data_IF_845106924469
#
_entry.id   IF_845106924469
#
_cell.length_a   1.000
_cell.length_b   1.000
_cell.length_c   1.000
_cell.angle_alpha   90.00
_cell.angle_beta   90.00
_cell.angle_gamma   90.00
#
_symmetry.space_group_name_H-M   'P 1'
#
loop_
_entity.id
_entity.type
_entity.pdbx_description
1 polymer ?
#
# COMPACT_ATOMS: atom_id res chain seq x y z
N UNK A 1 -5.31 69.81 8.14
CA UNK A 1 -4.32 68.34 7.14
C UNK A 1 -4.91 67.10 8.26
N UNK A 2 -5.67 66.34 8.25
CA UNK A 2 -6.58 65.40 8.51
C UNK A 2 -5.39 64.26 8.26
N UNK A 3 -5.43 63.77 9.71
CA UNK A 3 -4.10 62.52 9.81
C UNK A 3 -5.16 61.19 10.28
N UNK A 4 -5.75 60.12 9.41
CA UNK A 4 -6.76 59.57 9.52
C UNK A 4 -6.28 57.93 9.82
N UNK A 5 -6.37 57.97 11.15
CA UNK A 5 -6.08 56.33 11.80
C UNK A 5 -6.19 55.69 10.53
N UNK A 6 -5.07 54.51 10.93
CA UNK A 6 -5.46 53.18 10.50
C UNK A 6 -4.73 51.92 11.76
N UNK A 7 -5.89 51.31 12.38
CA UNK A 7 -5.85 50.33 13.31
C UNK A 7 -5.53 49.51 12.39
N UNK A 8 -4.33 48.10 12.46
CA UNK A 8 -4.11 46.93 11.82
C UNK A 8 -4.77 46.24 12.60
N UNK A 9 -5.49 45.82 12.37
CA UNK A 9 -6.44 44.77 13.47
C UNK A 9 -5.81 43.54 12.73
N UNK A 10 -4.72 43.02 13.32
CA UNK A 10 -4.14 41.63 12.95
C UNK A 10 -5.63 40.55 13.25
N UNK A 11 -6.18 40.29 12.42
CA UNK A 11 -7.30 39.28 12.08
C UNK A 11 -6.23 38.34 11.93
N UNK A 12 -5.78 37.75 13.36
CA UNK A 12 -5.18 36.27 13.17
C UNK A 12 -6.50 35.31 13.41
N UNK A 13 -6.41 34.92 11.95
CA UNK A 13 -6.74 33.34 11.65
C UNK A 13 -6.25 32.59 12.14
N UNK A 14 -7.16 32.40 13.74
CA UNK A 14 -6.84 31.18 14.31
C UNK A 14 -7.33 29.99 13.08
N UNK A 15 -6.51 29.30 12.14
CA UNK A 15 -6.77 28.00 11.94
C UNK A 15 -6.63 27.18 12.86
N UNK A 16 -7.91 27.18 13.69
CA UNK A 16 -8.46 26.13 14.90
C UNK A 16 -8.07 24.64 14.25
N UNK A 17 -6.81 24.47 14.00
CA UNK A 17 -6.87 23.02 13.61
C UNK A 17 -7.68 21.73 14.48
N UNK A 18 -8.30 20.89 14.34
CA UNK A 18 -9.37 20.01 14.07
C UNK A 18 -8.60 19.43 15.53
N UNK A 19 -7.63 19.32 15.62
CA UNK A 19 -6.67 18.31 16.60
C UNK A 19 -6.86 19.22 18.12
N UNK A 20 -6.58 20.31 18.06
CA UNK A 20 -7.07 21.35 19.40
C UNK A 20 -8.30 21.09 19.94
N UNK A 21 -9.86 21.10 19.15
CA UNK A 21 -10.82 21.06 19.52
C UNK A 21 -11.14 19.23 20.39
N UNK A 22 -10.35 18.80 19.27
CA UNK A 22 -10.46 17.02 20.06
C UNK A 22 -9.62 17.26 21.27
N UNK A 23 -8.65 17.83 21.78
CA UNK A 23 -8.16 17.97 23.39
C UNK A 23 -9.55 18.73 24.24
N UNK A 24 -10.08 19.01 23.63
CA UNK A 24 -10.62 20.11 24.54
C UNK A 24 -12.18 19.39 24.84
N UNK A 25 -12.69 17.85 23.96
CA UNK A 25 -14.13 17.54 24.44
C UNK A 25 -13.71 15.97 24.98
N UNK A 26 -13.81 15.50 26.22
CA UNK A 26 -13.13 14.32 26.94
C UNK A 26 -13.72 13.12 26.33
N UNK A 27 -14.83 13.40 25.48
CA UNK A 27 -15.51 11.99 24.93
C UNK A 27 -14.76 11.79 23.52
N UNK A 28 -15.12 12.92 23.06
CA UNK A 28 -14.11 12.74 21.27
C UNK A 28 -12.23 12.56 21.71
N UNK A 29 -11.82 12.80 22.59
CA UNK A 29 -10.43 12.25 22.82
C UNK A 29 -10.52 10.70 23.39
N UNK A 30 -11.37 10.49 24.72
CA UNK A 30 -11.47 8.52 24.81
C UNK A 30 -11.79 7.98 23.26
N UNK A 31 -12.63 8.20 22.40
CA UNK A 31 -12.55 7.73 21.31
C UNK A 31 -11.82 7.76 20.59
N UNK A 32 -11.07 8.76 20.14
CA UNK A 32 -9.34 8.66 19.20
C UNK A 32 -8.31 8.11 19.81
N UNK A 33 -8.36 7.73 21.16
CA UNK A 33 -7.45 6.56 21.87
C UNK A 33 -7.74 5.49 21.51
N UNK A 34 -9.29 5.17 21.98
CA UNK A 34 -10.00 3.91 21.36
C UNK A 34 -9.51 3.47 19.85
N UNK A 35 -9.64 4.29 19.08
CA UNK A 35 -9.37 4.73 17.43
C UNK A 35 -7.99 4.06 17.20
N UNK A 36 -6.95 4.91 17.99
CA UNK A 36 -5.63 4.41 17.89
C UNK A 36 -5.16 3.21 18.23
N UNK A 37 -6.01 2.64 19.73
CA UNK A 37 -5.49 1.57 19.89
C UNK A 37 -5.45 0.57 18.80
N UNK A 38 -6.71 0.84 18.01
CA UNK A 38 -7.92 -0.30 17.61
C UNK A 38 -6.99 -0.22 16.25
N UNK A 39 -6.34 0.75 15.32
CA UNK A 39 -5.78 1.41 14.39
C UNK A 39 -3.96 0.50 14.11
N UNK A 40 -3.76 0.26 15.59
CA UNK A 40 -1.93 -0.17 15.78
C UNK A 40 -1.61 -1.09 15.63
N UNK A 41 -3.36 -2.12 15.52
CA UNK A 41 -3.15 -3.78 15.44
C UNK A 41 -2.54 -4.15 13.70
N UNK A 42 -2.57 -2.98 13.30
CA UNK A 42 -2.19 -3.35 11.62
C UNK A 42 -1.28 -2.61 11.24
N UNK A 43 -0.82 -1.07 11.43
CA UNK A 43 0.57 -0.44 11.45
C UNK A 43 2.06 -1.41 11.36
N UNK A 44 2.33 -1.91 11.78
CA UNK A 44 3.07 -3.40 11.90
C UNK A 44 3.32 -3.60 10.10
N UNK A 45 2.14 -3.97 9.80
CA UNK A 45 1.96 -4.32 8.26
C UNK A 45 2.38 -3.63 7.30
N UNK A 46 2.24 -2.32 7.90
CA UNK A 46 2.88 -0.87 6.82
C UNK A 46 3.99 -0.06 7.31
N UNK A 47 4.27 -0.97 8.32
CA UNK A 47 6.34 -0.68 8.10
C UNK A 47 6.40 0.64 9.47
N UNK A 48 5.58 0.28 10.27
CA UNK A 48 5.50 1.05 11.80
C UNK A 48 5.95 0.38 12.64
N UNK A 49 6.52 0.50 13.62
CA UNK A 49 6.89 0.03 14.91
C UNK A 49 5.56 -0.05 16.14
N UNK A 50 5.01 -1.57 16.66
CA UNK A 50 4.04 -1.41 17.29
C UNK A 50 4.56 -1.98 18.33
N UNK A 51 4.36 -0.93 19.71
CA UNK A 51 4.91 -1.33 20.86
C UNK A 51 3.88 -2.28 21.53
N UNK A 52 3.61 -3.67 21.30
CA UNK A 52 2.88 -4.28 22.14
C UNK A 52 2.88 -4.39 23.32
N UNK A 53 4.04 -4.39 24.29
CA UNK A 53 4.18 -4.39 25.87
C UNK A 53 3.56 -3.14 26.16
N UNK A 54 3.34 -1.72 25.66
CA UNK A 54 3.22 -0.61 26.08
C UNK A 54 1.92 -0.48 25.81
N UNK A 55 0.94 -1.18 25.64
CA UNK A 55 -0.54 -1.28 25.26
C UNK A 55 -1.59 -1.10 26.66
N UNK A 56 -1.38 -2.06 27.40
CA UNK A 56 -1.86 -1.85 28.59
C UNK A 56 -1.68 -0.28 29.22
N UNK A 57 -0.39 -0.24 29.41
CA UNK A 57 0.13 1.42 30.35
C UNK A 57 -0.90 2.35 29.25
N UNK A 58 -1.47 1.88 28.30
CA UNK A 58 -1.43 3.00 27.46
C UNK A 58 -3.58 3.21 27.57
N UNK A 59 -3.95 2.09 28.15
CA UNK A 59 -5.45 2.06 28.18
C UNK A 59 -5.76 2.27 29.47
N UNK A 60 -4.48 1.87 30.25
CA UNK A 60 -4.62 2.79 31.85
C UNK A 60 -4.87 3.73 32.02
N UNK A 61 -3.58 4.62 30.96
CA UNK A 61 -3.89 6.22 30.34
C UNK A 61 -4.92 6.89 29.83
N UNK A 62 -6.01 6.11 29.16
CA UNK A 62 -6.89 6.10 28.27
C UNK A 62 -7.99 6.36 29.98
N UNK A 63 -8.03 5.72 30.70
CA UNK A 63 -8.86 5.49 31.98
C UNK A 63 -8.78 6.70 32.89
N UNK A 64 -7.64 6.93 33.44
CA UNK A 64 -7.10 8.08 33.85
C UNK A 64 -7.51 9.41 33.69
N UNK A 65 -7.39 9.35 32.27
CA UNK A 65 -8.15 11.03 31.42
C UNK A 65 -9.51 10.64 31.43
N UNK A 66 -10.30 9.78 31.42
CA UNK A 66 -11.73 9.83 31.29
C UNK A 66 -12.54 10.25 33.14
N UNK A 67 -11.57 9.44 34.09
CA UNK A 67 -11.79 9.78 35.43
C UNK A 67 -11.57 11.63 35.48
N UNK A 68 -10.17 12.11 35.17
CA UNK A 68 -9.43 12.98 35.54
C UNK A 68 -10.98 14.34 34.68
N UNK A 69 -12.18 13.57 33.78
CA UNK A 69 -12.87 14.62 33.08
C UNK A 69 -14.35 13.90 33.35
N UNK A 70 -14.40 13.37 34.85
CA UNK A 70 -15.92 13.29 35.56
C UNK A 70 -16.23 11.63 35.30
N UNK A 71 -15.84 11.01 34.28
CA UNK A 71 -16.70 9.92 34.10
C UNK A 71 -16.06 8.87 35.12
N UNK A 72 -16.27 7.60 35.50
CA UNK A 72 -16.16 6.06 35.81
C UNK A 72 -15.20 5.64 35.17
N UNK A 73 -14.47 4.68 35.70
CA UNK A 73 -13.82 3.81 35.31
C UNK A 73 -14.61 3.08 33.81
N UNK A 74 -15.79 2.45 34.27
CA UNK A 74 -16.49 1.62 33.50
C UNK A 74 -16.75 2.45 32.13
N UNK A 75 -17.07 3.31 32.74
CA UNK A 75 -17.82 4.32 31.68
C UNK A 75 -16.64 5.14 30.79
N UNK A 76 -15.41 5.74 30.54
CA UNK A 76 -14.17 5.40 30.06
C UNK A 76 -13.63 4.29 29.12
N UNK A 77 -13.48 3.08 30.17
CA UNK A 77 -13.39 1.88 29.23
C UNK A 77 -14.40 1.43 28.35
N UNK A 78 -15.42 1.63 28.57
CA UNK A 78 -16.46 1.36 27.16
C UNK A 78 -16.51 2.54 26.45
N UNK A 79 -16.05 3.90 26.37
CA UNK A 79 -15.93 4.24 25.31
C UNK A 79 -14.64 3.85 24.47
N UNK A 80 -13.29 4.07 25.09
CA UNK A 80 -12.16 3.23 24.69
C UNK A 80 -12.64 1.45 23.90
N UNK A 81 -12.85 1.11 24.57
CA UNK A 81 -13.74 -0.33 23.53
C UNK A 81 -14.65 0.07 22.86
N UNK A 82 -15.50 0.55 22.76
CA UNK A 82 -16.46 0.67 21.48
C UNK A 82 -15.58 1.10 20.38
N UNK A 83 -14.54 2.07 20.81
CA UNK A 83 -14.10 3.10 19.59
C UNK A 83 -12.79 1.96 18.97
N UNK A 84 -11.85 1.42 19.98
CA UNK A 84 -11.22 0.10 19.40
C UNK A 84 -11.78 -0.67 18.76
N UNK A 85 -12.82 -1.59 18.83
CA UNK A 85 -13.35 -2.73 18.01
C UNK A 85 -13.79 -2.21 17.04
N UNK A 86 -14.72 -0.60 16.95
CA UNK A 86 -15.02 0.07 15.60
C UNK A 86 -14.11 -0.12 14.62
N UNK A 87 -12.67 0.17 14.88
CA UNK A 87 -11.66 0.77 14.51
C UNK A 87 -10.58 -0.59 14.17
N UNK A 88 -10.82 -1.76 14.93
CA UNK A 88 -9.96 -2.92 14.23
C UNK A 88 -11.29 -3.22 13.47
N UNK A 89 -12.70 -3.23 13.55
CA UNK A 89 -13.40 -4.03 12.22
C UNK A 89 -13.14 -2.85 10.96
N UNK A 90 -12.82 -1.43 10.96
CA UNK A 90 -12.42 -0.23 9.72
C UNK A 90 -11.31 -0.79 9.66
N UNK A 91 -10.28 -1.22 10.07
CA UNK A 91 -9.23 -1.50 9.63
C UNK A 91 -9.05 -2.90 8.95
N UNK A 92 -9.68 -4.27 9.61
CA UNK A 92 -10.15 -4.87 8.74
C UNK A 92 -10.49 -5.16 7.14
N UNK A 93 -11.57 -3.99 7.10
CA UNK A 93 -12.59 -4.38 5.64
C UNK A 93 -11.38 -2.78 4.88
N UNK A 94 -10.71 -2.40 5.71
CA UNK A 94 -9.91 -1.89 5.00
C UNK A 94 -9.25 -2.13 3.83
N UNK A 95 -8.53 -3.36 4.56
CA UNK A 95 -7.47 -4.85 4.45
C UNK A 95 -8.45 -5.20 3.54
N UNK A 96 -9.53 -5.81 3.43
CA UNK A 96 -10.49 -6.72 2.50
C UNK A 96 -10.29 -5.91 1.49
N UNK A 97 -10.98 -4.82 1.31
CA UNK A 97 -11.17 -3.88 -0.01
C UNK A 97 -9.88 -3.78 -0.94
N UNK A 98 -8.72 -3.86 -0.47
CA UNK A 98 -7.38 -4.01 -1.19
C UNK A 98 -7.77 -5.26 -2.00
N UNK A 99 -8.14 -6.31 -1.12
CA UNK A 99 -8.38 -7.88 -2.05
C UNK A 99 -9.90 -8.03 -3.21
N UNK A 100 -10.55 -7.08 -2.82
CA UNK A 100 -11.94 -6.38 -3.37
C UNK A 100 -12.31 -6.78 -4.80
N UNK A 101 -12.82 -7.88 -5.03
CA UNK A 101 -13.60 -8.18 -6.40
C UNK A 101 -14.22 -7.14 -7.54
N UNK A 102 -13.99 -5.99 -7.40
CA UNK A 102 -14.68 -4.97 -7.52
C UNK A 102 -13.74 -4.51 -9.09
N UNK A 103 -12.89 -4.55 -9.47
CA UNK A 103 -11.68 -3.86 -9.93
C UNK A 103 -12.02 -5.01 -11.26
N UNK A 104 -12.74 -4.20 -12.27
CA UNK A 104 -13.08 -4.36 -13.87
C UNK A 104 -11.56 -4.72 -14.64
N UNK A 105 -10.64 -4.21 -14.10
CA UNK A 105 -9.29 -4.69 -14.68
C UNK A 105 -8.06 -4.58 -13.94
N UNK A 106 -6.92 -5.13 -14.03
CA UNK A 106 -5.98 -4.98 -13.41
C UNK A 106 -5.19 -3.56 -12.66
N UNK A 107 -5.76 -2.41 -13.80
CA UNK A 107 -5.25 -0.83 -13.57
C UNK A 107 -6.01 -0.28 -12.12
N UNK A 108 -7.75 -0.56 -12.44
CA UNK A 108 -8.46 -0.43 -11.21
C UNK A 108 -8.05 -0.87 -10.05
N UNK A 109 -7.58 -2.81 -10.19
CA UNK A 109 -7.20 -3.00 -9.43
C UNK A 109 -5.98 -2.40 -8.12
N UNK A 110 -5.38 -2.10 -9.24
CA UNK A 110 -3.87 -1.55 -8.74
C UNK A 110 -4.08 -0.03 -8.38
N UNK A 111 -5.27 0.44 -8.62
CA UNK A 111 -5.73 2.11 -8.43
C UNK A 111 -6.09 1.78 -6.53
N UNK A 112 -7.06 0.61 -6.45
CA UNK A 112 -7.71 0.52 -5.42
C UNK A 112 -6.59 -0.41 -3.90
N UNK A 113 -5.91 -0.96 -4.49
CA UNK A 113 -4.72 -1.52 -4.00
C UNK A 113 -4.25 0.02 -3.27
N UNK A 114 -3.46 0.63 -4.37
CA UNK A 114 -2.89 2.06 -3.39
C UNK A 114 -3.20 2.85 -3.09
N UNK A 115 -5.09 3.15 -2.92
CA UNK A 115 -5.81 4.13 -2.63
C UNK A 115 -5.88 3.62 -0.94
N UNK A 116 -6.43 2.31 -0.70
CA UNK A 116 -6.55 1.39 0.45
C UNK A 116 -5.54 1.89 1.40
N UNK A 117 -3.87 0.82 1.20
CA UNK A 117 -2.98 1.42 1.67
C UNK A 117 -2.49 2.96 1.87
N UNK A 118 -2.90 3.82 1.26
CA UNK A 118 -2.67 5.42 1.56
C UNK A 118 -3.63 5.77 2.78
N UNK A 119 -4.98 5.27 3.12
CA UNK A 119 -5.92 5.83 4.15
C UNK A 119 -5.42 4.85 5.00
N UNK A 120 -4.92 3.78 5.50
CA UNK A 120 -3.84 3.13 6.52
C UNK A 120 -2.60 3.80 6.64
N UNK A 121 -1.97 4.10 5.87
CA UNK A 121 -0.51 4.30 5.84
C UNK A 121 -0.70 5.95 7.10
N UNK A 122 -1.70 7.01 6.14
CA UNK A 122 -1.96 8.40 6.75
C UNK A 122 -3.04 7.93 8.20
N UNK A 123 -3.41 6.68 8.70
CA UNK A 123 -4.23 6.47 9.57
C UNK A 123 -3.14 5.70 10.60
N UNK A 124 -2.13 5.64 10.33
CA UNK A 124 -0.60 4.97 11.38
C UNK A 124 -0.04 6.40 11.67
N UNK A 125 0.19 7.23 10.66
CA UNK A 125 0.95 8.61 10.67
C UNK A 125 0.69 9.36 11.79
N UNK A 126 -0.99 9.26 11.87
CA UNK A 126 -2.08 9.68 12.44
C UNK A 126 -1.78 9.77 14.18
N UNK A 127 -1.56 8.12 14.55
CA UNK A 127 -1.53 6.91 15.85
C UNK A 127 -0.05 7.96 16.05
N UNK A 128 0.93 7.35 15.47
CA UNK A 128 2.38 7.87 15.91
C UNK A 128 2.78 9.47 15.71
N UNK A 129 2.19 10.15 14.96
CA UNK A 129 2.07 11.84 15.86
C UNK A 129 1.37 12.41 16.51
N UNK A 130 0.49 11.74 17.39
CA UNK A 130 -0.27 11.99 18.62
C UNK A 130 0.32 11.65 19.93
N UNK A 131 0.64 12.89 20.89
CA UNK A 131 1.25 12.60 21.87
C UNK A 131 1.55 11.56 23.18
N UNK A 132 -0.39 10.80 23.09
CA UNK A 132 -0.56 9.36 23.33
C UNK A 132 -0.17 8.18 22.87
N UNK A 133 -0.78 8.28 21.89
CA UNK A 133 -0.46 7.51 20.28
C UNK A 133 0.70 7.01 19.90
N UNK A 134 2.04 7.98 19.78
CA UNK A 134 3.38 7.78 19.88
C UNK A 134 3.86 6.73 20.74
N UNK A 135 2.83 6.36 21.63
CA UNK A 135 3.51 5.33 23.30
C UNK A 135 3.43 3.74 22.72
N UNK A 136 2.63 3.38 21.59
CA UNK A 136 1.82 2.19 21.05
C UNK A 136 2.19 2.15 19.63
N UNK A 137 2.79 3.17 18.77
CA UNK A 137 3.08 3.28 17.43
C UNK A 137 3.90 4.18 17.19
N UNK A 138 5.35 3.61 16.53
CA UNK A 138 6.27 4.83 16.22
C UNK A 138 6.77 4.92 14.82
N UNK A 139 7.08 6.01 14.34
CA UNK A 139 6.48 6.17 12.66
C UNK A 139 8.01 5.92 12.60
N UNK A 140 7.95 5.23 11.10
CA UNK A 140 9.29 5.14 10.31
C UNK A 140 9.95 6.64 9.73
N UNK A 141 11.22 6.27 9.52
CA UNK A 141 11.71 7.57 8.78
C UNK A 141 11.40 7.82 7.45
N UNK A 142 10.75 6.95 6.81
CA UNK A 142 10.17 6.53 5.62
C UNK A 142 9.42 7.78 5.08
N UNK A 143 8.76 8.23 4.02
CA UNK A 143 8.24 8.81 3.35
C UNK A 143 6.73 8.19 3.13
N UNK A 144 5.48 8.62 3.64
CA UNK A 144 4.47 7.56 3.34
C UNK A 144 4.27 7.70 1.78
N UNK A 145 4.85 7.90 0.72
CA UNK A 145 4.82 7.62 -0.62
C UNK A 145 5.99 6.00 -0.65
N UNK A 146 7.14 6.24 0.18
CA UNK A 146 8.56 4.98 0.34
C UNK A 146 7.42 3.87 0.84
N UNK A 147 6.57 4.40 2.21
CA UNK A 147 5.41 3.42 2.86
C UNK A 147 4.41 2.47 2.00
N UNK A 148 4.07 3.02 1.06
CA UNK A 148 3.49 2.98 -0.20
C UNK A 148 3.90 1.94 -1.17
N UNK A 149 5.05 2.30 -1.59
CA UNK A 149 5.67 1.16 -2.33
C UNK A 149 6.16 0.27 -2.26
N UNK A 150 6.62 0.04 -0.71
CA UNK A 150 7.28 -1.17 -0.06
C UNK A 150 5.66 -1.98 0.48
N UNK A 151 4.63 -1.43 0.60
CA UNK A 151 3.04 -2.62 0.49
C UNK A 151 2.89 -2.82 -0.46
N UNK A 152 2.79 -1.98 -1.56
CA UNK A 152 1.84 -2.21 -2.73
C UNK A 152 2.37 -3.03 -3.32
N UNK A 153 4.08 -2.46 -3.93
CA UNK A 153 4.30 -3.14 -5.07
C UNK A 153 4.74 -4.47 -4.84
N UNK A 154 5.18 -5.87 -3.59
CA UNK A 154 4.94 -6.95 -3.94
C UNK A 154 3.58 -8.00 -4.06
N UNK A 155 2.45 -6.55 -3.70
CA UNK A 155 1.17 -7.06 -4.46
C UNK A 155 0.71 -6.65 -5.85
N UNK A 156 1.19 -6.03 -6.10
CA UNK A 156 1.31 -5.45 -7.73
C UNK A 156 2.33 -6.10 -8.53
N UNK A 157 3.18 -6.91 -8.39
CA UNK A 157 4.23 -7.13 -8.94
C UNK A 157 4.02 -8.29 -10.00
N UNK A 158 2.95 -9.44 -9.45
CA UNK A 158 2.28 -10.20 -9.99
C UNK A 158 1.49 -9.73 -11.95
N UNK A 159 0.41 -8.54 -11.32
CA UNK A 159 -0.15 -7.48 -12.69
C UNK A 159 0.31 -6.45 -13.39
N UNK A 160 1.76 -6.66 -12.94
CA UNK A 160 2.56 -5.38 -14.13
C UNK A 160 2.85 -4.25 -13.21
N UNK A 161 1.50 -3.76 -12.30
CA UNK A 161 1.34 -2.48 -12.07
C UNK A 161 2.29 -2.19 -10.51
N UNK A 162 3.71 -3.00 -10.38
CA UNK A 162 4.58 -2.24 -9.12
C UNK A 162 5.05 -1.15 -9.53
N UNK A 163 5.25 -0.01 -8.43
CA UNK A 163 5.64 1.43 -9.20
C UNK A 163 6.91 1.50 -9.90
N UNK A 164 7.84 0.50 -10.09
CA UNK A 164 8.97 0.05 -10.64
C UNK A 164 8.57 -0.47 -11.95
N UNK A 165 8.14 -0.94 -11.95
CA UNK A 165 7.23 -1.89 -13.56
C UNK A 165 7.13 -0.96 -14.88
N UNK A 166 7.77 -0.78 -15.89
CA UNK A 166 7.08 -0.02 -17.00
C UNK A 166 6.19 -0.53 -17.90
N UNK A 167 5.74 0.06 -18.83
CA UNK A 167 4.71 -0.93 -20.46
C UNK A 167 5.62 -1.93 -20.71
N UNK A 168 7.23 -1.31 -21.35
CA UNK A 168 8.16 -2.47 -21.77
C UNK A 168 8.31 -3.67 -21.01
N UNK A 169 8.40 -3.15 -19.52
CA UNK A 169 8.67 -4.73 -18.83
C UNK A 169 7.24 -5.63 -18.56
N UNK A 170 5.90 -4.89 -18.66
CA UNK A 170 5.02 -5.86 -18.88
C UNK A 170 4.59 -6.73 -20.00
N UNK A 171 5.13 -5.70 -21.49
CA UNK A 171 5.04 -6.48 -22.29
C UNK A 171 6.34 -7.65 -22.57
N UNK A 172 7.27 -7.61 -21.77
CA UNK A 172 8.30 -8.36 -21.67
C UNK A 172 8.09 -9.58 -21.03
N UNK A 173 7.09 -9.95 -19.77
CA UNK A 173 6.65 -10.67 -19.36
C UNK A 173 5.72 -11.57 -20.31
N UNK A 174 4.57 -10.53 -20.71
CA UNK A 174 3.67 -11.69 -21.60
C UNK A 174 4.51 -11.89 -22.79
N UNK A 175 5.45 -11.96 -22.92
CA UNK A 175 6.77 -12.29 -24.41
C UNK A 175 7.17 -13.59 -23.80
N UNK A 176 7.93 -13.42 -22.47
CA UNK A 176 8.58 -14.75 -21.83
C UNK A 176 7.54 -15.68 -21.42
N UNK A 177 6.30 -15.39 -20.88
CA UNK A 177 4.88 -16.79 -20.83
C UNK A 177 4.86 -17.28 -22.02
N UNK A 178 4.63 -16.33 -23.01
CA UNK A 178 4.31 -16.75 -24.56
C UNK A 178 5.41 -17.97 -25.27
N UNK A 179 6.86 -17.44 -25.12
CA UNK A 179 7.93 -18.27 -24.91
C UNK A 179 7.86 -19.98 -23.93
N UNK A 180 7.42 -19.21 -22.95
CA UNK A 180 6.98 -20.54 -21.83
C UNK A 180 6.02 -21.57 -22.75
N UNK A 181 4.84 -21.21 -22.75
CA UNK A 181 4.22 -21.67 -23.41
C UNK A 181 4.15 -22.71 -24.59
N UNK A 182 4.92 -22.01 -25.64
CA UNK A 182 5.53 -22.52 -26.92
C UNK A 182 6.82 -23.71 -26.64
N UNK A 183 7.14 -23.27 -25.75
CA UNK A 183 8.48 -24.10 -25.42
C UNK A 183 8.68 -25.32 -26.23
N UNK A 184 7.72 -25.93 -26.45
CA UNK A 184 7.49 -27.27 -27.07
C UNK A 184 7.87 -27.65 -28.90
N UNK A 185 7.38 -26.59 -29.09
CA UNK A 185 7.56 -25.90 -30.49
C UNK A 185 8.64 -25.07 -31.12
N UNK A 186 9.79 -24.72 -29.86
CA UNK A 186 11.02 -23.91 -29.85
C UNK A 186 12.23 -24.75 -29.74
N UNK A 187 13.22 -24.58 -30.58
CA UNK A 187 14.83 -25.09 -30.11
C UNK A 187 15.00 -24.08 -29.13
N UNK A 188 15.74 -24.50 -28.32
CA UNK A 188 16.66 -23.89 -27.16
C UNK A 188 17.12 -22.08 -27.47
N UNK A 189 17.70 -22.54 -28.84
CA UNK A 189 17.95 -21.35 -29.66
C UNK A 189 17.47 -20.34 -29.97
N UNK A 190 16.32 -20.62 -30.22
CA UNK A 190 14.61 -19.73 -30.63
C UNK A 190 14.22 -18.89 -29.52
N UNK A 191 14.29 -19.83 -28.58
CA UNK A 191 13.48 -19.92 -27.02
C UNK A 191 14.51 -18.41 -26.46
N UNK A 192 15.52 -18.60 -26.50
CA UNK A 192 16.62 -17.57 -25.87
C UNK A 192 16.70 -16.55 -26.53
N UNK A 193 16.69 -16.79 -28.04
CA UNK A 193 16.81 -15.34 -28.98
C UNK A 193 15.60 -14.27 -28.72
N UNK A 194 14.42 -14.86 -28.52
CA UNK A 194 13.22 -13.96 -27.85
C UNK A 194 13.52 -13.12 -26.89
N UNK A 195 13.97 -13.57 -26.18
CA UNK A 195 14.15 -12.86 -24.43
C UNK A 195 15.22 -12.20 -24.36
N UNK A 196 16.43 -12.79 -24.85
CA UNK A 196 17.56 -12.25 -24.94
C UNK A 196 17.81 -10.84 -24.47
N UNK A 197 17.59 -9.93 -25.53
CA UNK A 197 17.18 -8.52 -24.47
C UNK A 197 16.96 -7.91 -23.47
N UNK A 198 15.51 -8.72 -22.67
CA UNK A 198 14.94 -8.69 -21.61
C UNK A 198 15.67 -9.36 -20.51
N UNK A 199 16.99 -10.02 -20.56
CA UNK A 199 17.94 -11.24 -19.85
C UNK A 199 19.60 -9.89 -20.21
N UNK A 200 20.01 -9.42 -20.79
CA UNK A 200 20.66 -8.63 -21.38
C UNK A 200 21.53 -8.10 -19.68
N UNK A 201 22.88 -7.95 -19.73
CA UNK A 201 23.19 -6.82 -18.29
C UNK A 201 22.87 -5.19 -18.78
N UNK A 202 22.57 -4.61 -17.93
CA UNK A 202 22.27 -3.42 -18.04
C UNK A 202 21.14 -2.88 -18.58
N UNK A 203 20.11 -4.54 -19.11
CA UNK A 203 18.72 -3.18 -19.77
C UNK A 203 17.92 -2.60 -19.01
N UNK A 204 18.16 -2.37 -17.75
CA UNK A 204 17.38 -1.62 -16.69
C UNK A 204 18.18 -1.08 -15.53
N UNK A 205 17.62 0.14 -15.25
CA UNK A 205 18.05 0.47 -14.20
C UNK A 205 18.97 -0.15 -13.04
N UNK A 206 19.90 -0.74 -12.44
CA UNK A 206 20.58 -1.41 -11.48
C UNK A 206 19.79 -1.23 -9.85
N UNK A 207 18.81 -0.32 -9.73
CA UNK A 207 18.14 -0.72 -8.57
C UNK A 207 17.34 -0.89 -8.48
N UNK A 208 16.13 -1.77 -9.86
CA UNK A 208 15.79 -2.24 -10.80
C UNK A 208 15.90 -3.79 -11.75
N UNK A 209 16.87 -3.79 -11.57
CA UNK A 209 17.27 -5.02 -12.49
C UNK A 209 16.94 -6.44 -12.17
N UNK A 210 17.20 -7.20 -10.48
CA UNK A 210 17.25 -8.00 -9.96
C UNK A 210 15.85 -8.35 -9.93
N UNK A 211 15.28 -7.20 -9.96
CA UNK A 211 13.27 -7.38 -9.35
C UNK A 211 12.67 -7.32 -11.03
N UNK A 212 13.02 -7.06 -12.14
CA UNK A 212 13.17 -6.90 -13.25
C UNK A 212 13.24 -8.49 -13.77
N UNK A 213 14.30 -9.27 -13.56
CA UNK A 213 14.46 -10.11 -13.28
C UNK A 213 13.90 -11.64 -12.68
N UNK A 214 13.58 -11.56 -11.85
CA UNK A 214 12.61 -11.51 -11.17
C UNK A 214 11.52 -12.09 -11.35
N UNK A 215 10.74 -10.94 -12.01
CA UNK A 215 9.51 -10.74 -11.94
C UNK A 215 9.42 -11.94 -13.67
N UNK A 216 10.32 -11.80 -14.86
CA UNK A 216 10.39 -12.40 -15.67
C UNK A 216 10.63 -14.13 -15.37
N UNK A 217 11.60 -14.51 -14.98
CA UNK A 217 11.42 -15.78 -13.74
C UNK A 217 10.28 -16.30 -13.84
N UNK A 218 9.12 -15.38 -12.60
CA UNK A 218 8.18 -15.58 -12.36
C UNK A 218 7.02 -15.96 -13.53
N UNK A 219 7.23 -14.91 -14.55
CA UNK A 219 6.22 -15.32 -16.02
C UNK A 219 6.68 -16.88 -16.51
N UNK A 220 8.26 -16.93 -16.86
CA UNK A 220 8.27 -17.74 -17.03
C UNK A 220 8.12 -18.91 -16.80
N UNK A 221 8.41 -19.31 -15.60
CA UNK A 221 7.30 -20.54 -14.79
C UNK A 221 5.99 -20.72 -14.72
N UNK A 222 5.38 -19.41 -14.79
CA UNK A 222 4.18 -19.63 -14.90
C UNK A 222 3.72 -20.19 -16.45
N UNK A 223 4.58 -19.61 -17.23
CA UNK A 223 4.06 -20.04 -18.28
C UNK A 223 4.19 -21.56 -18.71
N UNK A 224 5.59 -22.19 -18.42
CA UNK A 224 5.63 -23.75 -18.23
C UNK A 224 4.71 -24.47 -17.47
N UNK A 225 3.69 -23.92 -16.17
CA UNK A 225 2.96 -24.72 -15.45
C UNK A 225 1.75 -24.68 -16.41
N UNK A 226 1.20 -23.27 -16.97
CA UNK A 226 0.33 -23.51 -17.89
C UNK A 226 -0.03 -24.05 -19.29
N UNK A 227 1.73 -24.60 -19.76
CA UNK A 227 2.00 -25.21 -21.32
C UNK A 227 1.06 -26.40 -21.31
N UNK A 228 0.71 -27.30 -20.43
CA UNK A 228 0.28 -28.57 -20.50
C UNK A 228 -1.39 -28.19 -20.62
N UNK A 229 -1.75 -27.19 -20.10
CA UNK A 229 -3.39 -26.73 -20.43
C UNK A 229 -3.91 -26.26 -21.81
N UNK A 230 -2.74 -25.40 -22.34
CA UNK A 230 -3.26 -24.26 -23.59
C UNK A 230 -3.13 -25.31 -24.70
N UNK A 231 -2.15 -26.44 -24.39
CA UNK A 231 -2.52 -27.39 -25.85
C UNK A 231 -2.60 -26.88 -27.24
N UNK A 232 -1.21 -25.58 -27.29
CA UNK A 232 -1.01 -24.86 -28.84
C UNK A 232 -0.59 -25.56 -29.39
N UNK A 233 -1.22 -25.33 -31.17
CA UNK A 233 -0.33 -26.03 -32.19
C UNK A 233 0.47 -24.95 -32.69
N UNK A 234 1.66 -25.25 -32.98
CA UNK A 234 2.72 -24.87 -34.01
C UNK A 234 2.24 -23.19 -34.76
N UNK A 235 1.41 -23.47 -35.24
CA UNK A 235 0.56 -22.30 -35.98
C UNK A 235 -0.19 -21.05 -35.06
N UNK A 236 -0.97 -21.23 -33.87
CA UNK A 236 -1.03 -20.52 -32.73
C UNK A 236 0.03 -20.16 -32.16
N UNK A 237 1.09 -20.94 -31.80
CA UNK A 237 2.63 -20.06 -31.20
C UNK A 237 3.37 -19.13 -31.89
N UNK A 238 3.28 -19.37 -33.34
CA UNK A 238 3.77 -18.70 -34.20
C UNK A 238 2.94 -17.34 -33.92
N UNK A 239 2.03 -17.16 -34.11
CA UNK A 239 1.62 -16.24 -33.96
C UNK A 239 1.02 -15.28 -32.93
N UNK A 240 1.26 -16.35 -31.94
CA UNK A 240 1.78 -15.98 -30.46
C UNK A 240 2.64 -14.76 -30.00
N UNK A 241 3.54 -15.53 -30.61
CA UNK A 241 4.93 -15.12 -30.07
C UNK A 241 4.96 -13.90 -31.16
N UNK A 242 4.99 -13.86 -32.28
CA UNK A 242 4.85 -12.56 -33.25
C UNK A 242 4.44 -11.58 -32.60
N UNK A 243 2.98 -11.45 -32.24
CA UNK A 243 2.02 -10.64 -31.64
C UNK A 243 2.60 -10.03 -30.40
N UNK A 244 3.15 -10.62 -29.27
CA UNK A 244 4.17 -10.59 -28.00
C UNK A 244 5.30 -10.00 -28.56
N UNK A 245 5.95 -10.17 -29.82
CA UNK A 245 7.31 -9.57 -29.98
C UNK A 245 6.92 -8.04 -30.93
N UNK A 246 5.92 -7.86 -31.01
CA UNK A 246 5.00 -6.59 -31.96
C UNK A 246 4.99 -5.76 -30.59
N UNK A 247 4.11 -6.45 -29.70
CA UNK A 247 3.69 -5.25 -28.32
C UNK A 247 4.86 -4.69 -27.77
N UNK A 248 6.16 -5.85 -27.28
CA UNK A 248 7.12 -5.95 -27.05
C UNK A 248 7.88 -4.68 -27.12
N UNK A 249 8.48 -4.89 -28.65
CA UNK A 249 8.94 -3.53 -29.72
C UNK A 249 8.09 -2.68 -29.88
N UNK A 250 7.00 -2.17 -29.48
CA UNK A 250 5.98 -0.88 -29.38
C UNK A 250 5.66 -0.54 -28.28
N UNK A 251 6.51 -1.13 -27.31
CA UNK A 251 6.59 -0.40 -25.69
C UNK A 251 7.80 -0.59 -25.16
N UNK A 252 9.08 -0.49 -26.66
CA UNK A 252 10.39 0.20 -26.29
C UNK A 252 10.11 1.23 -26.29
#
# INVERSE_FOLDING_TARGET
>A
MLNWKILAVALALAATSAHAQVAQDPVARLNQLGRYAGRATICEEFGFDVHKERVEAYANAAIALGQSAGFSETLSYTYVKNAMDQAMRQAQNDIKAMSGSGAEDEAALAANIRSQARIIIASCREVANDPAGRNIVSGPPLSDESLLRDVTDPLLTPTGYASWQTPYMRAGADMVQAVAVCATHLTRAQSNAYIAELYAPNRFPAAVEDKARQYFDFWMQKGRDEMGDMNLDATQCNRLLTGRAAALKAAR
#
